data_IF_941174823789
#
_entry.id   IF_941174823789
#
_cell.length_a   1.000
_cell.length_b   1.000
_cell.length_c   1.000
_cell.angle_alpha   90.00
_cell.angle_beta   90.00
_cell.angle_gamma   90.00
#
_symmetry.space_group_name_H-M   'P 1'
#
loop_
_entity.id
_entity.type
_entity.pdbx_description
1 polymer ?
#
# COMPACT_ATOMS: atom_id res chain seq x y z
N UNK A 1 -22.91 5.24 -41.95
CA UNK A 1 -22.11 4.68 -41.58
C UNK A 1 -20.49 5.44 -40.58
N UNK A 2 -21.01 5.81 -39.43
CA UNK A 2 -19.81 6.25 -39.30
C UNK A 2 -19.98 5.74 -37.50
N UNK A 3 -18.95 4.21 -37.09
CA UNK A 3 -18.62 4.04 -35.58
C UNK A 3 -17.43 4.94 -35.60
N UNK A 4 -17.89 5.78 -34.52
CA UNK A 4 -16.12 6.41 -33.99
C UNK A 4 -16.10 5.76 -32.28
N UNK A 5 -14.92 4.84 -33.17
CA UNK A 5 -13.89 4.30 -32.24
C UNK A 5 -13.29 5.37 -31.48
N UNK A 6 -13.59 5.15 -30.27
CA UNK A 6 -13.00 6.25 -29.40
C UNK A 6 -11.67 4.89 -28.73
N UNK A 7 -11.06 5.40 -29.24
CA UNK A 7 -9.77 4.65 -28.73
C UNK A 7 -9.08 5.06 -27.20
N UNK A 8 -8.95 3.90 -26.72
CA UNK A 8 -8.01 3.78 -25.50
C UNK A 8 -7.43 4.59 -24.66
N UNK A 9 -7.23 5.83 -25.16
CA UNK A 9 -6.66 6.81 -24.38
C UNK A 9 -7.13 7.06 -23.25
N UNK A 10 -8.70 7.11 -22.90
CA UNK A 10 -9.30 8.05 -22.24
C UNK A 10 -9.02 7.05 -20.61
N UNK A 11 -9.50 5.58 -20.87
CA UNK A 11 -9.10 4.45 -19.81
C UNK A 11 -7.23 4.21 -19.07
N UNK A 12 -6.22 5.14 -19.87
CA UNK A 12 -5.25 5.61 -19.08
C UNK A 12 -4.99 6.73 -18.31
N UNK A 13 -5.87 7.89 -18.55
CA UNK A 13 -5.75 9.05 -17.92
C UNK A 13 -6.24 9.00 -16.53
N UNK A 14 -7.54 8.43 -16.65
CA UNK A 14 -8.32 7.34 -15.47
C UNK A 14 -7.83 6.95 -14.72
N UNK A 15 -6.73 5.97 -15.00
CA UNK A 15 -6.02 4.83 -13.59
C UNK A 15 -4.92 5.91 -13.11
N UNK A 16 -4.45 6.66 -13.42
CA UNK A 16 -3.04 7.75 -13.32
C UNK A 16 -3.73 9.00 -12.40
N UNK A 17 -5.13 9.37 -12.23
CA UNK A 17 -5.58 10.81 -11.73
C UNK A 17 -6.46 9.68 -10.51
N UNK A 18 -7.14 9.00 -10.41
CA UNK A 18 -7.46 7.75 -9.60
C UNK A 18 -6.17 7.25 -8.81
N UNK A 19 -5.20 6.66 -8.96
CA UNK A 19 -3.88 6.41 -8.20
C UNK A 19 -3.30 7.95 -7.55
N UNK A 20 -3.33 8.90 -8.24
CA UNK A 20 -2.96 9.96 -7.69
C UNK A 20 -4.15 10.87 -6.33
N UNK A 21 -5.33 10.73 -7.08
CA UNK A 21 -6.00 10.73 -5.67
C UNK A 21 -6.00 10.11 -4.86
N UNK A 22 -5.66 9.00 -4.96
CA UNK A 22 -5.77 7.52 -3.98
C UNK A 22 -4.39 7.80 -2.73
N UNK A 23 -3.03 7.93 -3.39
CA UNK A 23 -1.99 8.95 -3.00
C UNK A 23 -1.98 9.72 -1.78
N UNK A 24 -3.24 10.75 -2.88
CA UNK A 24 -2.84 12.22 -2.29
C UNK A 24 -3.96 12.10 -0.61
N UNK A 25 -4.71 11.26 -0.92
CA UNK A 25 -5.64 10.64 0.27
C UNK A 25 -4.93 10.19 1.23
N UNK A 26 -3.88 9.07 0.96
CA UNK A 26 -3.51 8.25 2.17
C UNK A 26 -2.63 9.51 2.75
N UNK A 27 -1.97 10.11 2.16
CA UNK A 27 -0.79 11.03 2.30
C UNK A 27 -1.18 12.41 3.53
N UNK A 28 -2.14 12.63 2.76
CA UNK A 28 -2.82 13.78 3.82
C UNK A 28 -3.52 13.58 5.25
N UNK A 29 -3.74 12.04 5.24
CA UNK A 29 -4.52 11.05 6.66
C UNK A 29 -3.20 10.40 7.10
N UNK A 30 -1.65 9.91 6.24
CA UNK A 30 -1.23 9.24 7.24
C UNK A 30 0.37 10.24 6.81
N UNK A 31 0.49 11.24 7.39
CA UNK A 31 2.12 12.14 6.35
C UNK A 31 3.01 11.52 6.36
N UNK A 32 3.86 10.30 6.98
CA UNK A 32 4.54 9.59 6.94
C UNK A 32 4.43 7.84 6.47
N UNK A 33 3.82 8.22 5.31
CA UNK A 33 3.38 7.02 4.10
C UNK A 33 4.69 6.65 4.17
N UNK A 34 4.51 5.19 3.66
CA UNK A 34 6.15 4.59 2.90
C UNK A 34 5.53 3.50 1.95
N UNK A 35 5.71 3.41 1.11
CA UNK A 35 5.51 2.62 -0.17
C UNK A 35 6.11 1.38 -0.70
N UNK A 36 5.94 0.03 -0.63
CA UNK A 36 7.30 -1.00 -0.63
C UNK A 36 6.06 -1.45 -2.31
N UNK A 37 6.98 -1.93 -3.77
CA UNK A 37 7.02 -2.18 -4.52
C UNK A 37 7.59 -3.46 -4.39
N UNK A 38 6.56 -4.10 -4.45
CA UNK A 38 6.47 -5.83 -4.09
C UNK A 38 6.40 -6.85 -5.75
N UNK A 39 6.82 -7.68 -5.70
CA UNK A 39 6.58 -8.45 -6.89
C UNK A 39 6.60 -9.67 -6.39
N UNK A 40 5.34 -10.37 -6.65
CA UNK A 40 4.54 -11.74 -6.28
C UNK A 40 4.87 -12.65 -7.66
N UNK A 41 5.56 -13.38 -7.75
CA UNK A 41 6.23 -14.77 -8.29
C UNK A 41 4.61 -15.41 -8.12
N UNK A 42 4.11 -16.13 -9.82
CA UNK A 42 3.66 -16.51 -9.90
C UNK A 42 1.62 -16.59 -9.37
N UNK A 43 1.21 -15.44 -10.35
CA UNK A 43 0.15 -14.65 -9.48
C UNK A 43 -1.44 -15.26 -10.11
N UNK A 44 -1.58 -16.20 -8.85
CA UNK A 44 -2.82 -16.67 -8.66
C UNK A 44 -4.37 -16.02 -7.48
N UNK A 45 -5.67 -16.38 -7.91
CA UNK A 45 -6.44 -15.77 -6.66
C UNK A 45 -6.29 -16.13 -5.13
N UNK A 46 -5.71 -17.59 -5.02
CA UNK A 46 -5.36 -18.31 -3.85
C UNK A 46 -3.84 -17.21 -2.91
N UNK A 47 -2.98 -17.12 -4.41
CA UNK A 47 -1.51 -17.41 -3.67
C UNK A 47 -1.56 -15.68 -3.23
N UNK A 48 -2.45 -14.37 -4.08
CA UNK A 48 -2.33 -13.16 -3.70
C UNK A 48 -3.44 -13.12 -2.21
N UNK A 49 -4.49 -14.16 -2.37
CA UNK A 49 -5.11 -13.91 -1.03
C UNK A 49 -4.22 -14.22 -0.03
N UNK A 50 -3.93 -15.56 -0.06
CA UNK A 50 -3.03 -15.95 1.12
C UNK A 50 -1.84 -14.82 1.64
N UNK A 51 -1.20 -14.51 0.67
CA UNK A 51 -0.45 -13.00 0.82
C UNK A 51 -0.57 -11.89 1.74
N UNK A 52 -1.90 -11.42 1.58
CA UNK A 52 -2.73 -10.44 2.01
C UNK A 52 -2.75 -10.86 3.13
N UNK A 53 -3.63 -11.86 3.47
CA UNK A 53 -3.76 -12.19 4.79
C UNK A 53 -2.45 -12.19 6.20
N UNK A 54 -1.55 -12.59 5.14
CA UNK A 54 -0.21 -13.11 5.70
C UNK A 54 0.12 -11.89 5.93
N UNK A 55 0.31 -10.81 5.19
CA UNK A 55 0.96 -9.55 5.78
C UNK A 55 0.28 -8.82 6.29
N UNK A 56 -1.07 -8.84 6.94
CA UNK A 56 -1.97 -8.33 7.00
C UNK A 56 -1.96 -9.16 8.76
N UNK A 57 -1.93 -9.95 9.18
CA UNK A 57 -1.55 -10.33 10.10
C UNK A 57 -0.32 -10.12 11.04
N UNK A 58 0.67 -10.05 10.11
CA UNK A 58 2.33 -9.56 11.03
C UNK A 58 2.01 -8.67 10.73
N UNK A 59 1.85 -7.75 10.05
CA UNK A 59 1.36 -5.57 10.31
C UNK A 59 0.96 -5.49 11.62
N UNK A 60 -0.33 -6.51 12.18
CA UNK A 60 -1.18 -6.50 13.04
C UNK A 60 -0.81 -6.63 14.39
N UNK A 61 -0.02 -7.94 14.25
CA UNK A 61 0.61 -8.59 15.21
C UNK A 61 1.91 -7.58 16.22
N UNK A 62 2.17 -7.09 14.49
CA UNK A 62 3.90 -5.57 15.58
C UNK A 62 2.64 -5.16 15.96
N UNK A 63 1.58 -3.98 15.10
CA UNK A 63 0.78 -3.18 15.80
C UNK A 63 1.06 -3.65 17.45
N UNK A 64 0.03 -4.35 17.48
CA UNK A 64 -0.19 -4.98 19.07
C UNK A 64 1.11 -5.02 19.64
N UNK A 65 1.92 -5.76 19.46
CA UNK A 65 3.26 -5.79 20.24
C UNK A 65 3.88 -4.68 20.85
N UNK A 66 3.72 -3.03 19.94
CA UNK A 66 4.20 -1.90 19.83
C UNK A 66 3.27 -0.83 20.92
N UNK A 67 1.96 -1.48 20.62
CA UNK A 67 0.94 -1.06 21.67
C UNK A 67 1.63 -1.34 23.31
N UNK A 68 1.73 -2.53 23.24
CA UNK A 68 2.02 -3.24 24.32
C UNK A 68 3.02 -3.02 24.91
N UNK A 69 3.93 -2.64 24.11
CA UNK A 69 5.09 -1.83 24.54
C UNK A 69 5.28 -0.54 25.16
N UNK A 70 4.10 0.15 25.43
CA UNK A 70 4.21 1.35 25.66
C UNK A 70 4.23 2.30 24.32
N UNK A 71 4.10 2.17 22.93
CA UNK A 71 4.81 2.92 21.94
C UNK A 71 3.76 2.47 21.46
N UNK A 72 2.24 3.60 21.28
CA UNK A 72 1.39 3.76 20.43
C UNK A 72 1.24 3.74 18.66
N UNK A 73 1.15 3.09 17.97
CA UNK A 73 1.28 2.80 16.64
C UNK A 73 -0.03 4.01 16.37
N UNK A 74 0.09 4.35 15.29
CA UNK A 74 -1.39 5.19 14.44
C UNK A 74 -1.86 4.44 14.02
N UNK A 75 -3.24 4.81 13.45
CA UNK A 75 -3.82 3.64 12.41
C UNK A 75 -3.42 3.55 11.28
N UNK A 76 -3.10 2.54 11.07
CA UNK A 76 -2.02 2.00 9.50
C UNK A 76 -3.43 1.54 8.83
N UNK A 77 -3.27 1.54 7.64
CA UNK A 77 -3.67 1.17 6.88
C UNK A 77 -2.64 0.64 5.08
N UNK A 78 -3.73 -0.75 5.26
CA UNK A 78 -2.48 -1.45 4.51
C UNK A 78 -3.46 -1.26 2.91
N UNK A 79 -2.92 -0.19 1.83
CA UNK A 79 -3.80 -0.33 0.81
C UNK A 79 -2.63 -0.89 -0.35
N UNK A 80 -3.10 -1.83 -0.91
CA UNK A 80 -2.67 -2.63 -2.04
C UNK A 80 -3.27 -1.97 -3.35
N UNK A 81 -2.31 -2.24 -4.51
CA UNK A 81 -2.65 -1.28 -5.45
C UNK A 81 -1.73 -2.21 -6.75
N UNK A 82 -2.37 -2.70 -7.69
CA UNK A 82 -1.93 -3.25 -8.64
C UNK A 82 -0.94 -2.42 -9.71
N UNK A 83 0.22 -2.45 -9.77
CA UNK A 83 1.48 -1.46 -10.24
C UNK A 83 1.21 -2.23 -11.70
N UNK A 84 0.62 -3.14 -12.57
CA UNK A 84 0.72 -3.74 -13.40
C UNK A 84 -0.71 -5.01 -13.24
N UNK A 85 -1.51 -4.79 -14.96
CA UNK A 85 -2.59 -5.87 -14.70
C UNK A 85 -2.07 -7.28 -14.70
N UNK A 86 -2.52 -8.45 -13.82
CA UNK A 86 -1.92 -9.79 -13.29
C UNK A 86 -2.12 -10.43 -14.69
N UNK A 87 -0.37 -10.59 -14.90
CA UNK A 87 0.27 -11.73 -15.75
C UNK A 87 1.00 -12.91 -15.01
N UNK A 88 1.86 -13.53 -15.10
CA UNK A 88 2.72 -14.73 -14.65
C UNK A 88 3.31 -13.88 -13.61
N UNK A 89 3.45 -12.97 -13.46
CA UNK A 89 4.24 -11.73 -12.43
C UNK A 89 3.54 -10.98 -12.13
N UNK A 90 3.11 -10.50 -10.82
CA UNK A 90 2.19 -9.48 -10.28
C UNK A 90 2.97 -8.38 -9.37
N UNK A 91 2.87 -7.07 -9.96
CA UNK A 91 3.48 -6.36 -9.11
C UNK A 91 2.39 -5.00 -8.66
N UNK A 92 2.84 -5.32 -7.16
CA UNK A 92 1.71 -4.47 -6.22
C UNK A 92 2.28 -3.45 -5.24
N UNK A 93 1.59 -2.51 -4.85
CA UNK A 93 2.63 -1.33 -3.81
C UNK A 93 1.45 -1.56 -2.78
N UNK A 94 2.27 -1.62 -1.99
CA UNK A 94 1.82 -2.13 -0.39
C UNK A 94 1.88 -0.72 0.39
N UNK A 95 1.20 0.06 0.60
CA UNK A 95 1.24 1.36 1.24
C UNK A 95 0.96 1.12 3.16
N UNK A 96 2.11 1.80 3.67
CA UNK A 96 2.08 1.47 5.29
C UNK A 96 2.61 2.90 5.57
N UNK A 97 2.13 3.10 7.01
CA UNK A 97 2.32 4.17 7.68
C UNK A 97 3.73 3.80 8.58
N UNK A 98 4.86 4.81 8.26
CA UNK A 98 6.24 4.77 8.65
C UNK A 98 6.13 4.16 10.24
N UNK A 99 5.71 4.71 11.06
CA UNK A 99 5.43 4.60 12.52
C UNK A 99 4.97 3.40 12.91
N UNK A 100 4.68 2.30 12.11
CA UNK A 100 4.61 1.03 12.45
C UNK A 100 5.51 0.15 12.26
N UNK A 101 6.83 0.41 11.59
CA UNK A 101 7.54 -0.25 11.85
C UNK A 101 8.74 0.30 12.17
N UNK A 102 8.90 1.64 12.06
CA UNK A 102 10.14 2.59 12.27
C UNK A 102 9.97 3.07 13.51
N UNK A 103 11.30 3.07 14.49
CA UNK A 103 11.09 4.32 15.84
C UNK A 103 10.85 5.60 14.88
N UNK A 104 10.27 6.53 15.84
CA UNK A 104 10.28 8.12 16.03
C UNK A 104 11.93 8.10 16.41
N UNK A 105 13.04 8.58 15.36
CA UNK A 105 14.16 8.60 15.93
C UNK A 105 13.82 10.33 16.63
N UNK A 106 12.71 10.28 17.81
CA UNK A 106 13.02 11.30 18.76
C UNK A 106 13.47 11.25 20.02
N UNK A 107 14.03 10.32 20.30
CA UNK A 107 14.82 9.80 21.12
C UNK A 107 16.06 10.34 21.28
N UNK A 108 16.39 12.19 21.41
CA UNK A 108 17.02 13.18 21.90
C UNK A 108 16.84 13.19 22.76
N UNK A 109 17.26 12.62 24.19
CA UNK A 109 17.57 13.06 25.22
C UNK A 109 18.26 14.82 25.07
N UNK A 110 17.31 15.41 25.95
CA UNK A 110 18.06 16.73 26.20
C UNK A 110 19.05 16.40 27.17
N UNK A 111 20.31 16.86 26.41
CA UNK A 111 21.91 16.79 27.45
C UNK A 111 21.80 17.87 28.65
#
# INVERSE_FOLDING_TARGET
MTHCHTTSTDAHLTGGETLRKVLQQSTDQYPRLVAFLLTLPTVSPVNVQHFHKSVYQQVSELAVARQLSGRPVPPTVLRWIWASPPGQTGRMLLLLNQDTFCHPRFDRTPG
#
